data_IF_218024086877
#
_entry.id   IF_218024086877
#
_cell.length_a   1.000
_cell.length_b   1.000
_cell.length_c   1.000
_cell.angle_alpha   90.00
_cell.angle_beta   90.00
_cell.angle_gamma   90.00
#
_symmetry.space_group_name_H-M   'P 1'
#
loop_
_entity.id
_entity.type
_entity.pdbx_description
1 polymer ?
#
# COMPACT_ATOMS: atom_id res chain seq x y z
N UNK A 1 -46.11 -68.26 -9.76
CA UNK A 1 -45.75 -67.74 -8.44
C UNK A 1 -45.38 -66.69 -7.91
N UNK A 2 -46.18 -65.64 -8.31
CA UNK A 2 -45.44 -64.13 -7.79
C UNK A 2 -46.16 -63.70 -6.99
N UNK A 3 -45.00 -63.77 -5.62
CA UNK A 3 -45.25 -62.39 -4.52
C UNK A 3 -44.91 -60.87 -4.61
N UNK A 4 -45.78 -60.01 -5.35
CA UNK A 4 -45.97 -59.06 -5.52
C UNK A 4 -46.06 -58.16 -4.11
N UNK A 5 -44.90 -58.24 -3.26
CA UNK A 5 -45.22 -57.62 -2.12
C UNK A 5 -45.20 -55.63 -2.52
N UNK A 6 -46.31 -54.97 -2.24
CA UNK A 6 -46.21 -53.02 -2.32
C UNK A 6 -46.87 -52.98 -0.73
N UNK A 7 -46.51 -51.64 0.05
CA UNK A 7 -45.43 -51.17 0.69
C UNK A 7 -45.58 -50.33 1.86
N UNK A 8 -44.92 -49.83 2.74
CA UNK A 8 -45.50 -48.80 3.32
C UNK A 8 -44.42 -47.77 2.93
N UNK A 9 -45.25 -46.20 2.74
CA UNK A 9 -44.90 -44.97 3.46
C UNK A 9 -42.99 -44.18 2.57
N UNK A 10 -43.60 -43.44 2.03
CA UNK A 10 -43.28 -42.17 1.82
C UNK A 10 -42.11 -41.88 2.27
N UNK A 11 -40.65 -42.73 1.96
CA UNK A 11 -39.13 -42.02 2.36
C UNK A 11 -39.37 -40.49 2.01
N UNK A 12 -38.95 -39.82 3.45
CA UNK A 12 -39.33 -38.36 3.35
C UNK A 12 -38.28 -37.68 2.36
N UNK A 13 -39.53 -36.54 1.54
CA UNK A 13 -38.49 -35.46 0.76
C UNK A 13 -37.92 -35.00 2.02
N UNK A 14 -36.59 -35.17 2.21
CA UNK A 14 -35.53 -34.50 2.97
C UNK A 14 -35.99 -33.03 2.13
N UNK A 15 -36.70 -31.76 3.06
CA UNK A 15 -36.61 -30.73 2.42
C UNK A 15 -35.47 -30.00 1.92
N UNK A 16 -34.86 -30.12 0.76
CA UNK A 16 -33.89 -29.36 0.26
C UNK A 16 -34.67 -27.87 0.58
N UNK A 17 -34.31 -27.54 1.57
CA UNK A 17 -34.31 -26.06 1.91
C UNK A 17 -32.92 -25.69 0.82
N UNK A 18 -33.98 -25.52 -0.40
CA UNK A 18 -32.68 -24.60 -1.42
C UNK A 18 -32.85 -23.26 -0.47
N UNK A 19 -31.78 -22.57 0.06
CA UNK A 19 -31.87 -21.12 1.23
C UNK A 19 -32.86 -19.89 0.28
N UNK A 20 -33.83 -19.52 0.17
CA UNK A 20 -34.27 -18.94 -0.61
C UNK A 20 -34.12 -17.44 -0.61
N UNK A 21 -33.05 -17.40 -1.15
CA UNK A 21 -33.42 -15.55 -1.87
C UNK A 21 -32.19 -14.12 -1.07
N UNK A 22 -31.49 -14.96 0.78
CA UNK A 22 -30.90 -13.69 0.85
C UNK A 22 -29.31 -13.57 0.82
N UNK A 23 -28.73 -15.38 0.75
CA UNK A 23 -27.31 -15.19 0.62
C UNK A 23 -26.91 -15.01 -0.41
N UNK A 24 -27.40 -15.10 -1.76
CA UNK A 24 -26.77 -15.24 -3.64
C UNK A 24 -26.64 -14.04 -3.75
N UNK A 25 -26.42 -12.98 -2.98
CA UNK A 25 -26.05 -11.60 -3.46
C UNK A 25 -24.55 -11.71 -2.56
N UNK A 26 -24.08 -12.01 -1.76
CA UNK A 26 -23.12 -12.20 -0.83
C UNK A 26 -22.57 -13.47 -1.28
N UNK A 27 -23.07 -14.31 -1.60
CA UNK A 27 -21.88 -15.45 -2.44
C UNK A 27 -21.50 -14.90 -3.85
N UNK A 28 -22.34 -14.07 -4.71
CA UNK A 28 -21.92 -13.63 -5.87
C UNK A 28 -20.69 -12.53 -6.06
N UNK A 29 -20.77 -11.08 -4.85
CA UNK A 29 -19.83 -10.85 -4.65
C UNK A 29 -19.05 -11.08 -4.19
N UNK A 30 -19.22 -12.39 -3.30
CA UNK A 30 -17.72 -12.83 -2.45
C UNK A 30 -17.04 -13.69 -3.49
N UNK A 31 -17.57 -14.48 -4.42
CA UNK A 31 -16.81 -14.94 -5.59
C UNK A 31 -16.25 -13.81 -6.84
N UNK A 32 -17.35 -12.98 -6.75
CA UNK A 32 -16.70 -11.13 -7.36
C UNK A 32 -15.35 -11.56 -7.14
N UNK A 33 -15.24 -10.62 -6.01
CA UNK A 33 -14.18 -10.39 -5.12
C UNK A 33 -12.77 -10.78 -4.96
N UNK A 34 -12.92 -12.47 -5.34
CA UNK A 34 -11.80 -13.90 -4.92
C UNK A 34 -11.42 -13.73 -6.51
N UNK A 35 -12.26 -13.20 -7.71
CA UNK A 35 -11.78 -13.86 -9.26
C UNK A 35 -10.26 -13.11 -9.16
N UNK A 36 -9.38 -13.40 -9.74
CA UNK A 36 -8.16 -12.77 -9.82
C UNK A 36 -8.01 -11.80 -10.45
N UNK A 37 -7.60 -11.00 -10.54
CA UNK A 37 -7.29 -9.39 -10.60
C UNK A 37 -6.19 -9.46 -11.35
N UNK A 38 -6.41 -8.43 -12.57
CA UNK A 38 -4.92 -7.89 -13.12
C UNK A 38 -4.45 -6.74 -12.16
N UNK A 39 -2.59 -7.11 -11.68
CA UNK A 39 -2.25 -6.21 -11.03
C UNK A 39 -1.51 -4.95 -11.63
N UNK A 40 -1.96 -4.85 -13.12
CA UNK A 40 -1.19 -4.20 -13.51
C UNK A 40 -1.66 -2.37 -13.49
N UNK A 41 -3.02 -2.06 -13.28
CA UNK A 41 -3.38 -1.05 -12.38
C UNK A 41 -2.50 -0.30 -11.13
N UNK A 42 -2.51 -1.28 -10.25
CA UNK A 42 -1.97 -1.47 -8.75
C UNK A 42 -0.24 -0.83 -9.41
N UNK A 43 0.05 -1.67 -10.05
CA UNK A 43 1.75 -1.40 -10.22
C UNK A 43 1.95 0.16 -10.70
N UNK A 44 0.90 0.32 -12.02
CA UNK A 44 1.24 1.60 -12.14
C UNK A 44 0.80 2.70 -11.58
N UNK A 45 0.42 2.90 -10.69
CA UNK A 45 0.23 3.48 -9.23
C UNK A 45 1.27 3.63 -8.41
N UNK A 46 1.51 2.41 -7.88
CA UNK A 46 3.37 2.43 -7.66
C UNK A 46 4.54 3.20 -8.19
N UNK A 47 4.59 3.13 -9.31
CA UNK A 47 5.25 3.68 -10.43
C UNK A 47 4.98 5.16 -9.86
N UNK A 48 3.66 6.00 -10.22
CA UNK A 48 3.39 7.06 -10.60
C UNK A 48 3.87 7.70 -8.85
N UNK A 49 3.72 7.08 -8.08
CA UNK A 49 3.46 7.31 -6.62
C UNK A 49 4.95 7.29 -6.05
N UNK A 50 6.15 6.91 -6.87
CA UNK A 50 7.78 6.68 -6.73
C UNK A 50 7.99 7.65 -7.34
N UNK A 51 7.56 8.13 -8.67
CA UNK A 51 7.69 9.30 -9.26
C UNK A 51 7.66 10.59 -8.64
N UNK A 52 6.47 10.51 -8.19
CA UNK A 52 6.14 12.21 -7.60
C UNK A 52 6.90 12.30 -6.34
N UNK A 53 6.70 11.33 -5.47
CA UNK A 53 7.36 11.41 -4.30
C UNK A 53 9.08 11.82 -4.36
N UNK A 54 9.78 11.06 -5.66
CA UNK A 54 11.34 11.26 -6.11
C UNK A 54 11.12 12.66 -6.33
N UNK A 55 10.30 13.23 -7.18
CA UNK A 55 10.24 15.06 -7.68
C UNK A 55 10.18 15.31 -6.70
N UNK A 56 9.52 15.26 -5.62
CA UNK A 56 9.51 16.18 -4.56
C UNK A 56 10.64 16.08 -3.58
N UNK A 57 11.39 15.18 -3.57
CA UNK A 57 13.11 14.95 -2.85
C UNK A 57 14.16 15.75 -3.35
N UNK A 58 13.80 15.51 -4.81
CA UNK A 58 14.79 16.23 -5.38
C UNK A 58 14.30 17.84 -5.56
N UNK A 59 13.56 18.24 -5.41
CA UNK A 59 13.42 19.19 -5.31
C UNK A 59 13.56 20.33 -3.87
N UNK A 60 13.51 19.24 -2.99
CA UNK A 60 13.78 19.78 -1.55
C UNK A 60 15.49 19.92 -1.73
N UNK A 61 16.55 19.12 -2.15
CA UNK A 61 17.49 19.15 -2.30
C UNK A 61 17.76 20.94 -3.28
N UNK A 62 17.11 20.47 -4.76
CA UNK A 62 17.56 21.67 -5.61
C UNK A 62 17.20 22.87 -4.96
N UNK A 63 16.41 23.21 -4.41
CA UNK A 63 15.60 24.57 -3.77
C UNK A 63 16.11 24.44 -2.12
N UNK A 64 17.34 23.94 -1.69
CA UNK A 64 17.91 23.98 -0.54
C UNK A 64 16.46 23.98 0.88
N UNK A 65 15.46 23.40 0.41
CA UNK A 65 14.47 23.72 1.46
C UNK A 65 14.90 22.24 2.70
N UNK A 66 16.08 21.96 2.64
CA UNK A 66 16.20 20.80 3.72
C UNK A 66 16.82 21.49 4.61
N UNK A 67 17.75 22.63 4.21
CA UNK A 67 17.90 23.51 5.32
C UNK A 67 17.74 24.48 5.50
N UNK A 68 16.42 25.08 4.64
CA UNK A 68 15.77 26.49 5.17
C UNK A 68 14.84 25.60 5.98
N UNK A 69 14.12 24.72 6.04
CA UNK A 69 13.28 24.02 6.71
C UNK A 69 13.65 23.44 7.76
N UNK A 70 14.52 22.48 8.27
CA UNK A 70 14.70 21.66 8.97
C UNK A 70 16.36 21.89 9.87
N UNK A 71 17.40 22.41 9.29
CA UNK A 71 18.35 22.84 9.66
C UNK A 71 18.72 24.06 9.91
N UNK A 72 18.32 24.96 9.35
CA UNK A 72 18.48 26.21 10.02
C UNK A 72 18.06 27.32 10.86
N UNK A 73 16.10 26.66 11.07
CA UNK A 73 15.25 27.24 12.22
C UNK A 73 15.61 26.85 13.22
N UNK A 74 15.99 28.01 14.24
CA UNK A 74 16.01 28.20 15.57
C UNK A 74 15.26 27.47 16.54
N UNK A 75 13.80 27.20 16.13
CA UNK A 75 13.09 26.78 16.79
C UNK A 75 12.37 26.17 16.57
N UNK A 76 11.70 24.80 16.27
CA UNK A 76 10.43 23.99 15.44
C UNK A 76 9.31 23.78 16.49
N UNK A 77 8.49 23.96 15.91
CA UNK A 77 6.88 24.02 16.34
C UNK A 77 6.45 22.18 16.36
N UNK A 78 6.82 21.53 17.66
CA UNK A 78 6.17 20.42 17.76
C UNK A 78 5.28 20.05 17.89
N UNK A 79 4.36 18.81 17.28
CA UNK A 79 3.42 18.51 18.07
C UNK A 79 2.75 18.05 19.60
N UNK A 80 1.90 18.04 20.05
CA UNK A 80 1.85 17.78 21.42
C UNK A 80 2.06 16.11 21.42
N UNK A 81 2.52 15.48 21.95
CA UNK A 81 3.33 14.17 22.28
C UNK A 81 4.48 13.71 21.56
N UNK A 82 4.80 14.63 20.42
CA UNK A 82 6.08 14.58 19.38
C UNK A 82 6.82 15.51 19.77
N UNK A 83 6.94 15.82 20.78
CA UNK A 83 8.09 17.42 21.48
C UNK A 83 9.75 16.27 21.42
N UNK A 84 9.61 14.91 21.10
CA UNK A 84 10.95 14.19 21.16
C UNK A 84 11.50 13.83 19.40
N UNK A 85 10.36 14.28 18.59
CA UNK A 85 11.04 14.12 17.46
C UNK A 85 11.56 15.48 17.11
N UNK A 86 12.71 15.72 16.77
CA UNK A 86 13.75 16.67 16.54
C UNK A 86 14.64 16.44 15.14
N UNK A 87 14.56 17.58 14.46
CA UNK A 87 15.47 17.72 13.31
C UNK A 87 16.85 17.06 13.57
N UNK A 88 17.19 15.89 12.67
CA UNK A 88 18.91 15.51 12.41
C UNK A 88 19.72 16.47 12.33
N UNK A 89 21.10 16.55 12.79
CA UNK A 89 22.19 17.53 12.65
C UNK A 89 22.47 17.75 11.09
N UNK A 90 22.73 18.30 10.09
CA UNK A 90 23.08 19.48 8.69
C UNK A 90 23.09 18.15 8.08
N UNK A 91 24.20 16.90 7.86
CA UNK A 91 24.57 16.16 7.12
C UNK A 91 24.19 14.84 7.28
N UNK A 92 22.79 14.41 8.54
CA UNK A 92 22.24 13.70 8.74
C UNK A 92 21.18 14.09 8.13
N UNK A 93 20.82 15.16 8.15
CA UNK A 93 18.85 15.64 7.62
C UNK A 93 18.99 15.55 5.79
N UNK A 94 20.24 16.05 5.45
CA UNK A 94 20.37 15.82 3.97
C UNK A 94 20.78 14.05 3.64
N UNK A 95 21.73 13.23 4.75
CA UNK A 95 21.55 12.12 4.38
C UNK A 95 20.17 11.23 4.35
N UNK A 96 19.04 11.41 5.24
CA UNK A 96 17.63 11.31 5.42
C UNK A 96 16.83 11.47 4.42
N UNK A 97 16.89 12.68 3.54
CA UNK A 97 16.28 13.04 2.63
C UNK A 97 16.94 12.11 1.28
N UNK A 98 18.10 11.64 1.13
CA UNK A 98 19.00 10.99 0.31
C UNK A 98 18.62 9.49 0.24
N UNK A 99 18.16 9.01 1.46
CA UNK A 99 17.29 7.48 1.69
C UNK A 99 16.10 7.60 1.63
N UNK A 100 15.13 8.52 1.52
CA UNK A 100 14.05 8.43 1.34
C UNK A 100 14.12 8.48 -0.13
N UNK A 101 14.82 9.43 -0.90
CA UNK A 101 15.39 9.60 -2.40
C UNK A 101 15.30 7.90 -2.71
N UNK A 102 16.37 7.32 -2.39
CA UNK A 102 16.52 5.97 -2.97
C UNK A 102 15.65 4.78 -2.61
N UNK A 103 14.98 5.10 -1.22
CA UNK A 103 13.35 4.12 -1.35
C UNK A 103 12.48 4.19 -2.35
N UNK A 104 11.91 5.63 -2.84
CA UNK A 104 11.44 6.08 -3.91
C UNK A 104 11.62 5.73 -5.30
N UNK A 105 12.80 5.39 -5.37
CA UNK A 105 13.66 4.76 -6.67
C UNK A 105 13.36 3.05 -6.61
N UNK A 106 13.47 2.53 -5.49
CA UNK A 106 13.14 1.52 -5.04
C UNK A 106 12.00 1.01 -5.47
N UNK A 107 10.72 1.60 -4.65
CA UNK A 107 9.35 1.81 -4.82
C UNK A 107 9.40 1.83 -6.63
N UNK A 108 9.70 2.51 -7.27
CA UNK A 108 9.16 2.88 -8.32
C UNK A 108 9.69 1.40 -9.30
N UNK A 109 10.98 0.54 -9.16
CA UNK A 109 11.45 -0.49 -9.59
C UNK A 109 11.15 -1.86 -9.22
N UNK A 110 10.07 -1.70 -7.95
CA UNK A 110 9.79 -2.80 -7.28
C UNK A 110 10.94 -3.48 -6.80
N UNK A 111 11.54 -3.08 -6.11
CA UNK A 111 12.94 -3.78 -5.41
C UNK A 111 12.51 -3.93 -3.64
N UNK A 112 12.52 -4.97 -3.37
CA UNK A 112 11.44 -4.67 -1.89
C UNK A 112 10.92 -3.42 -1.81
N UNK A 113 9.73 -4.08 -2.83
CA UNK A 113 8.92 -3.00 -2.46
C UNK A 113 8.10 -2.55 -1.52
N UNK A 114 7.53 -3.06 -0.72
CA UNK A 114 6.80 -2.94 0.84
C UNK A 114 7.58 -2.78 1.67
N UNK A 115 8.69 -3.01 1.74
CA UNK A 115 9.92 -2.61 3.04
C UNK A 115 10.39 -1.22 2.78
N UNK A 116 10.37 -1.21 1.24
CA UNK A 116 10.69 0.62 0.79
C UNK A 116 9.57 1.14 1.29
N UNK A 117 8.17 0.88 0.85
CA UNK A 117 7.38 1.78 0.99
C UNK A 117 7.20 2.03 2.86
N UNK A 118 7.33 0.83 3.59
CA UNK A 118 6.97 0.86 4.86
C UNK A 118 7.97 2.15 5.46
N UNK A 119 8.94 1.98 5.06
CA UNK A 119 10.34 2.57 5.78
C UNK A 119 10.42 4.60 4.64
N UNK A 120 9.61 4.54 3.88
CA UNK A 120 9.47 5.91 3.36
C UNK A 120 8.48 6.24 4.25
N UNK A 121 7.17 5.92 4.37
CA UNK A 121 6.33 6.07 4.83
C UNK A 121 6.75 6.52 6.26
N UNK A 122 7.41 5.82 7.41
CA UNK A 122 7.88 5.67 8.51
C UNK A 122 8.98 7.52 8.44
N UNK A 123 10.21 7.47 7.57
CA UNK A 123 10.93 8.54 7.14
C UNK A 123 10.15 9.32 6.84
N UNK A 124 9.11 9.57 6.04
CA UNK A 124 8.36 10.85 5.27
C UNK A 124 8.01 11.43 6.45
N UNK A 125 6.70 11.03 7.56
CA UNK A 125 6.25 10.90 8.50
C UNK A 125 7.03 11.46 9.70
N UNK A 126 8.41 10.85 9.87
CA UNK A 126 8.99 11.69 10.70
C UNK A 126 9.28 12.83 10.55
N UNK A 127 9.44 13.39 8.99
CA UNK A 127 9.82 14.87 8.71
C UNK A 127 8.73 15.27 8.71
N UNK A 128 7.91 15.04 8.70
CA UNK A 128 5.96 16.15 9.15
C UNK A 128 6.47 16.25 10.35
N UNK A 129 6.45 15.28 11.11
CA UNK A 129 6.40 15.36 13.10
C UNK A 129 7.54 16.36 13.38
N UNK A 130 8.37 16.93 12.87
CA UNK A 130 9.74 17.52 13.34
C UNK A 130 8.84 18.99 13.47
N UNK A 131 8.10 19.42 12.32
CA UNK A 131 7.37 21.00 12.39
C UNK A 131 6.44 20.95 11.95
N UNK A 132 5.46 21.68 12.94
CA UNK A 132 3.53 21.48 12.78
C UNK A 132 3.38 22.86 11.54
N UNK A 133 4.76 23.91 11.70
CA UNK A 133 4.20 24.94 10.67
C UNK A 133 4.86 24.41 8.95
N UNK A 134 5.38 23.39 8.71
CA UNK A 134 5.49 22.89 7.49
C UNK A 134 5.02 21.71 6.94
N UNK A 135 3.49 21.51 7.54
CA UNK A 135 2.58 20.94 7.51
C UNK A 135 1.55 20.89 6.31
N UNK A 136 1.24 20.08 5.79
CA UNK A 136 0.36 20.42 4.14
C UNK A 136 -0.61 18.89 4.40
N UNK A 137 -1.58 19.05 3.96
CA UNK A 137 -2.59 17.88 3.86
C UNK A 137 -1.98 17.18 2.83
N UNK A 138 -1.48 17.51 2.26
CA UNK A 138 -0.64 16.47 0.51
C UNK A 138 0.41 16.11 1.23
N UNK A 139 0.89 16.59 2.02
CA UNK A 139 2.21 15.44 2.79
C UNK A 139 2.11 14.39 3.35
N UNK A 140 0.67 14.86 4.10
CA UNK A 140 0.09 13.57 5.18
C UNK A 140 -0.66 12.56 4.56
N UNK A 141 -1.02 13.07 3.34
CA UNK A 141 -1.43 12.46 2.41
C UNK A 141 -0.51 11.74 1.79
N UNK A 142 0.66 12.13 1.63
CA UNK A 142 2.00 10.86 1.33
C UNK A 142 1.92 9.61 1.99
N UNK A 143 2.02 10.19 3.43
CA UNK A 143 2.13 9.35 4.44
C UNK A 143 1.48 8.04 4.11
N UNK A 144 0.05 8.35 4.41
CA UNK A 144 -0.95 7.33 4.09
C UNK A 144 -0.86 6.29 3.10
N UNK A 145 -0.83 6.61 1.83
CA UNK A 145 -0.97 6.42 0.42
C UNK A 145 0.46 5.46 0.39
N UNK A 146 1.67 6.34 1.03
CA UNK A 146 2.63 5.38 1.61
C UNK A 146 2.56 3.78 2.14
N UNK A 147 1.84 4.15 3.43
CA UNK A 147 1.48 2.68 4.19
C UNK A 147 0.56 1.92 3.31
N UNK A 148 -0.39 2.39 2.90
CA UNK A 148 -1.88 1.41 2.29
C UNK A 148 -1.05 0.77 1.11
N UNK A 149 0.06 1.47 0.44
CA UNK A 149 0.41 0.93 -0.72
C UNK A 149 1.27 -0.09 -0.12
N UNK A 150 1.89 -0.26 0.62
CA UNK A 150 3.19 -1.46 1.53
C UNK A 150 2.18 -2.62 1.88
N UNK A 151 0.12 -2.52 2.05
CA UNK A 151 -0.06 -3.75 2.61
C UNK A 151 -0.99 -4.70 0.86
N UNK A 152 -1.14 -3.18 0.66
CA UNK A 152 -1.45 -3.75 -1.12
C UNK A 152 -1.10 -4.92 -1.84
N UNK A 153 -1.16 -5.92 -2.77
CA UNK A 153 -0.54 -6.45 -3.31
C UNK A 153 -0.14 -5.97 -4.45
N UNK A 154 0.83 -5.36 -5.05
CA UNK A 154 1.45 -4.78 -5.75
C UNK A 154 2.16 -5.08 -6.71
N UNK A 155 3.22 -6.39 -6.21
CA UNK A 155 4.44 -6.87 -6.84
C UNK A 155 4.46 -8.14 -7.78
N UNK A 156 2.85 -8.35 -7.76
CA UNK A 156 2.65 -9.18 -9.19
C UNK A 156 3.14 -8.94 -10.41
N UNK A 157 2.89 -7.42 -10.54
CA UNK A 157 3.25 -7.31 -11.92
C UNK A 157 4.23 -5.75 -12.27
N UNK A 158 5.14 -5.76 -13.24
CA UNK A 158 5.97 -4.77 -13.29
C UNK A 158 7.05 -4.36 -12.25
N UNK A 159 7.36 -5.44 -11.02
CA UNK A 159 8.07 -5.38 -10.01
C UNK A 159 9.63 -6.05 -10.36
N UNK A 160 10.99 -5.50 -9.90
CA UNK A 160 11.83 -6.31 -9.84
C UNK A 160 11.69 -7.45 -8.78
N UNK A 161 10.67 -7.48 -7.91
CA UNK A 161 10.69 -8.82 -6.92
C UNK A 161 9.69 -9.94 -7.84
N UNK A 162 8.97 -9.61 -8.39
CA UNK A 162 7.93 -10.57 -9.48
C UNK A 162 9.04 -11.29 -10.61
N UNK A 163 10.26 -10.50 -10.83
CA UNK A 163 10.59 -11.30 -11.81
C UNK A 163 11.89 -12.28 -11.09
N UNK A 164 12.01 -12.14 -10.07
CA UNK A 164 12.99 -12.50 -9.03
C UNK A 164 12.45 -14.33 -8.47
N UNK A 165 11.16 -13.76 -8.03
CA UNK A 165 10.28 -14.72 -7.73
C UNK A 165 9.95 -15.88 -9.01
N UNK A 166 10.38 -15.41 -10.23
CA UNK A 166 9.58 -16.13 -11.53
C UNK A 166 8.24 -15.98 -11.86
N UNK A 167 7.91 -15.36 -11.25
CA UNK A 167 5.92 -15.52 -11.20
C UNK A 167 6.02 -14.47 -12.96
N UNK A 168 5.30 -15.19 -13.62
CA UNK A 168 5.21 -14.93 -14.98
C UNK A 168 4.19 -13.93 -15.02
N UNK A 169 3.82 -12.39 -15.41
CA UNK A 169 2.55 -11.75 -15.33
C UNK A 169 1.63 -12.90 -15.90
N UNK A 170 0.79 -12.50 -15.02
CA UNK A 170 -0.83 -13.02 -15.70
C UNK A 170 -1.00 -12.80 -16.67
N UNK A 171 -0.76 -13.33 -18.09
CA UNK A 171 -1.43 -12.76 -18.83
C UNK A 171 -2.76 -13.30 -19.46
N UNK A 172 -3.30 -12.11 -19.50
CA UNK A 172 -4.96 -12.39 -19.90
C UNK A 172 -4.81 -12.10 -21.30
N UNK A 173 -5.49 -12.98 -22.37
CA UNK A 173 -5.94 -13.58 -23.23
C UNK A 173 -7.62 -12.60 -23.27
#
# INVERSE_FOLDING_TARGET
>A
MALTVLPPTQTARVFQLRPMGLWRPIDFLHRRASEPMDASSVAVFRIAFGLVTLIAIVRFFAYGWIDQLYVDPLHHFSYVGFEWVRAWPAPWMHLHFAALGVLSISIILGWHARASLILFALGFTYVELIDKTTYLNHYYFVSLVALLLAFIPHDRAWSLDSRRAGTSPVRRR
#
